data_IF_639618532903
#
_entry.id   IF_639618532903
#
_cell.length_a   1.000
_cell.length_b   1.000
_cell.length_c   1.000
_cell.angle_alpha   90.00
_cell.angle_beta   90.00
_cell.angle_gamma   90.00
#
_symmetry.space_group_name_H-M   'P 1'
#
loop_
_entity.id
_entity.type
_entity.pdbx_description
1 polymer ?
#
# COMPACT_ATOMS: atom_id res chain seq x y z
N UNK A 1 -13.33 -2.49 -8.18
CA UNK A 1 -12.56 -1.84 -9.53
C UNK A 1 -14.20 -2.14 -10.52
N UNK A 2 -14.58 -0.39 -11.06
CA UNK A 2 -15.83 -0.27 -11.75
C UNK A 2 -15.13 -0.93 -13.30
N UNK A 3 -15.61 -2.18 -14.16
CA UNK A 3 -15.48 -2.70 -15.37
C UNK A 3 -16.64 -1.76 -16.04
N UNK A 4 -15.84 -1.12 -16.80
CA UNK A 4 -16.47 -0.31 -18.30
C UNK A 4 -15.84 -1.01 -20.00
N UNK A 5 -17.08 -1.17 -20.34
CA UNK A 5 -16.77 -1.73 -22.05
C UNK A 5 -15.77 -1.12 -22.26
N UNK A 6 -14.83 -1.71 -23.58
CA UNK A 6 -13.89 -0.65 -24.33
C UNK A 6 -14.21 0.63 -24.96
N UNK A 7 -15.79 0.37 -25.38
CA UNK A 7 -16.05 1.09 -26.35
C UNK A 7 -16.57 2.41 -25.57
N UNK A 8 -16.64 2.04 -23.70
CA UNK A 8 -16.81 3.52 -22.82
C UNK A 8 -15.68 4.33 -22.47
N UNK A 9 -14.90 3.45 -22.73
CA UNK A 9 -13.29 4.36 -22.72
C UNK A 9 -12.48 5.43 -23.72
N UNK A 10 -12.04 6.38 -22.84
CA UNK A 10 -11.27 7.14 -24.21
C UNK A 10 -10.12 6.82 -24.72
N UNK A 11 -9.21 7.23 -25.67
CA UNK A 11 -7.98 6.81 -25.81
C UNK A 11 -6.91 7.65 -24.67
N UNK A 12 -7.42 8.18 -23.43
CA UNK A 12 -6.77 8.56 -22.59
C UNK A 12 -7.14 8.13 -21.32
N UNK A 13 -6.64 7.49 -20.38
CA UNK A 13 -6.70 7.29 -19.18
C UNK A 13 -7.90 8.47 -18.38
N UNK A 14 -6.60 9.65 -18.43
CA UNK A 14 -7.04 11.32 -17.69
C UNK A 14 -8.48 11.44 -18.34
N UNK A 15 -8.99 11.15 -19.33
CA UNK A 15 -10.38 11.73 -20.60
C UNK A 15 -11.01 10.89 -19.76
N UNK A 16 -10.96 9.42 -19.42
CA UNK A 16 -11.67 8.60 -18.93
C UNK A 16 -12.14 8.20 -17.53
N UNK A 17 -10.87 9.10 -16.47
CA UNK A 17 -11.32 9.25 -15.30
C UNK A 17 -12.32 10.61 -15.05
N UNK A 18 -12.13 11.82 -16.07
CA UNK A 18 -13.47 12.40 -15.93
C UNK A 18 -14.34 12.63 -16.10
N UNK A 19 -14.74 11.48 -17.49
CA UNK A 19 -15.61 11.42 -17.79
C UNK A 19 -16.78 10.69 -16.45
N UNK A 20 -15.50 9.86 -15.77
CA UNK A 20 -16.67 8.92 -14.74
C UNK A 20 -16.47 9.67 -13.25
N UNK A 21 -15.70 10.51 -13.56
CA UNK A 21 -15.62 11.99 -12.17
C UNK A 21 -17.26 12.49 -12.23
N UNK A 22 -17.31 12.97 -13.61
CA UNK A 22 -18.21 14.04 -13.72
C UNK A 22 -19.75 12.87 -13.65
N UNK A 23 -19.91 11.65 -14.20
CA UNK A 23 -21.13 11.48 -13.81
C UNK A 23 -21.54 10.96 -12.58
N UNK A 24 -20.40 10.60 -11.56
CA UNK A 24 -21.11 10.50 -10.02
C UNK A 24 -20.43 12.06 -9.77
N UNK A 25 -20.22 13.47 -10.17
CA UNK A 25 -20.63 13.94 -9.42
C UNK A 25 -22.11 14.84 -9.57
N UNK A 26 -22.73 14.22 -11.18
CA UNK A 26 -24.14 14.81 -10.59
C UNK A 26 -24.83 14.06 -10.20
N UNK A 27 -24.54 12.32 -10.08
CA UNK A 27 -25.18 11.46 -8.95
C UNK A 27 -24.96 12.13 -7.64
N UNK A 28 -24.00 12.79 -7.17
CA UNK A 28 -23.93 13.30 -5.97
C UNK A 28 -23.22 14.39 -5.59
N UNK A 29 -23.88 15.73 -6.19
CA UNK A 29 -23.23 16.84 -6.42
C UNK A 29 -22.45 17.26 -4.91
N UNK A 30 -23.09 17.06 -4.18
CA UNK A 30 -22.60 17.33 -2.73
C UNK A 30 -21.44 16.81 -1.94
N UNK A 31 -20.56 16.08 -2.17
CA UNK A 31 -19.66 15.11 -2.45
C UNK A 31 -18.66 15.68 -2.49
N UNK A 32 -18.30 16.13 -3.51
CA UNK A 32 -17.23 17.13 -4.00
C UNK A 32 -16.07 15.82 -4.50
N UNK A 33 -17.07 15.22 -5.65
CA UNK A 33 -16.19 14.21 -6.17
C UNK A 33 -14.88 14.73 -7.02
N UNK A 34 -13.75 13.87 -6.81
CA UNK A 34 -12.26 14.04 -7.85
C UNK A 34 -11.46 13.10 -8.00
N UNK A 35 -10.85 13.25 -9.11
CA UNK A 35 -10.19 12.67 -9.52
C UNK A 35 -8.43 12.51 -8.94
N UNK A 36 -8.29 11.09 -8.43
CA UNK A 36 -6.99 10.96 -7.56
C UNK A 36 -6.54 9.92 -8.33
N UNK A 37 -5.74 9.56 -9.31
CA UNK A 37 -5.55 8.60 -9.96
C UNK A 37 -4.70 7.93 -9.53
N UNK A 38 -5.22 6.31 -9.42
CA UNK A 38 -5.64 5.84 -10.78
C UNK A 38 -7.33 5.29 -10.11
N UNK A 39 -8.32 6.33 -9.55
CA UNK A 39 -9.52 6.49 -9.12
C UNK A 39 -10.00 7.83 -8.96
N UNK A 40 -11.21 7.75 -9.11
CA UNK A 40 -12.33 8.78 -8.98
C UNK A 40 -12.78 8.57 -7.05
N UNK A 41 -12.44 9.33 -6.87
CA UNK A 41 -12.70 9.50 -4.84
C UNK A 41 -13.75 10.32 -4.78
N UNK A 42 -14.97 9.10 -4.54
CA UNK A 42 -16.43 9.81 -3.58
C UNK A 42 -15.82 10.29 -2.17
N UNK A 43 -15.45 11.34 -1.47
CA UNK A 43 -15.13 11.77 0.00
C UNK A 43 -16.96 11.80 0.56
N UNK A 44 -17.68 10.48 1.06
CA UNK A 44 -18.69 10.31 1.57
C UNK A 44 -18.38 10.58 3.15
N UNK A 45 -17.81 10.39 3.96
CA UNK A 45 -17.53 10.48 5.09
C UNK A 45 -16.97 12.23 5.93
N UNK A 46 -16.32 12.27 6.79
CA UNK A 46 -15.76 12.94 7.56
C UNK A 46 -14.38 12.91 7.55
N UNK A 47 -14.15 11.53 7.36
CA UNK A 47 -12.89 11.07 7.80
C UNK A 47 -12.27 10.53 6.25
N UNK A 48 -11.00 10.51 5.90
CA UNK A 48 -10.14 9.97 4.84
C UNK A 48 -10.65 8.70 4.35
N UNK A 49 -10.53 8.05 5.79
CA UNK A 49 -10.90 6.56 5.63
C UNK A 49 -12.73 5.88 5.16
N UNK A 50 -13.20 6.72 4.97
CA UNK A 50 -14.84 6.54 4.66
C UNK A 50 -14.69 7.46 2.79
N UNK A 51 -13.75 7.61 2.39
CA UNK A 51 -13.62 7.69 0.75
C UNK A 51 -13.82 6.66 0.08
N UNK A 52 -15.15 6.58 -0.78
CA UNK A 52 -14.82 5.60 -2.09
C UNK A 52 -14.00 5.39 -3.22
N UNK A 53 -13.27 4.92 -3.72
CA UNK A 53 -12.04 5.01 -4.94
C UNK A 53 -12.84 3.99 -5.59
N UNK A 54 -13.64 4.65 -6.73
CA UNK A 54 -13.74 3.53 -7.94
C UNK A 54 -12.79 4.07 -9.04
N UNK A 55 -12.00 2.87 -9.44
CA UNK A 55 -11.16 2.55 -10.05
C UNK A 55 -11.73 2.02 -11.35
N UNK A 56 -11.91 3.18 -12.41
CA UNK A 56 -12.37 2.18 -13.80
C UNK A 56 -11.21 1.41 -14.27
N UNK A 57 -11.94 0.35 -14.98
CA UNK A 57 -10.89 -0.82 -15.34
C UNK A 57 -11.38 -1.18 -16.87
N UNK A 58 -10.43 -2.15 -17.93
CA UNK A 58 -10.78 -2.78 -18.82
C UNK A 58 -10.29 -3.66 -18.43
N UNK A 59 -11.16 -5.11 -19.05
CA UNK A 59 -10.63 -6.33 -19.17
C UNK A 59 -9.73 -6.50 -20.14
N UNK A 60 -8.70 -7.02 -20.09
CA UNK A 60 -7.54 -6.90 -21.60
C UNK A 60 -7.32 -8.52 -22.16
N UNK A 61 -7.05 -9.14 -20.72
CA UNK A 61 -6.54 -11.35 -21.30
C UNK A 61 -6.59 -11.97 -19.92
N UNK A 62 -6.48 -13.21 -19.99
CA UNK A 62 -6.19 -13.44 -18.61
C UNK A 62 -5.02 -14.65 -18.80
N UNK A 63 -4.49 -14.15 -18.17
CA UNK A 63 -2.48 -14.65 -17.55
C UNK A 63 -2.94 -14.90 -16.64
N UNK A 64 -2.19 -16.53 -16.23
CA UNK A 64 -1.59 -17.35 -15.18
C UNK A 64 -3.16 -17.86 -14.47
N UNK A 65 -3.71 -17.90 -15.22
CA UNK A 65 -5.55 -18.32 -14.38
C UNK A 65 -6.07 -17.15 -13.95
N UNK A 66 -5.65 -15.78 -14.32
CA UNK A 66 -6.58 -14.64 -13.59
C UNK A 66 -6.43 -13.58 -14.58
N UNK A 67 -7.72 -13.24 -14.52
CA UNK A 67 -8.01 -11.61 -15.06
C UNK A 67 -7.30 -10.46 -15.13
N UNK A 68 -6.86 -10.09 -16.06
CA UNK A 68 -5.75 -9.15 -16.56
C UNK A 68 -6.57 -7.96 -17.04
N UNK A 69 -6.73 -6.63 -16.03
CA UNK A 69 -7.31 -5.47 -16.56
C UNK A 69 -6.49 -4.67 -16.52
N UNK A 70 -6.14 -3.07 -17.52
CA UNK A 70 -5.57 -1.64 -17.93
C UNK A 70 -6.75 -0.72 -16.92
N UNK A 71 -5.51 -0.18 -16.32
CA UNK A 71 -6.35 1.08 -15.10
C UNK A 71 -5.22 2.30 -15.73
N UNK A 72 -5.59 3.09 -15.36
CA UNK A 72 -5.15 4.42 -15.58
C UNK A 72 -3.35 4.61 -15.15
N UNK A 73 -2.46 4.58 -15.66
CA UNK A 73 -1.24 4.37 -14.96
C UNK A 73 -0.77 5.88 -14.08
N UNK A 74 -1.59 7.38 -14.32
CA UNK A 74 -0.83 8.49 -13.51
C UNK A 74 -0.09 9.35 -14.56
N UNK A 75 0.23 8.80 -16.07
CA UNK A 75 0.80 9.38 -16.91
C UNK A 75 0.28 9.64 -18.34
N UNK A 76 -1.21 9.83 -18.40
CA UNK A 76 -2.38 9.78 -19.20
C UNK A 76 -2.13 8.51 -20.22
N UNK A 77 -1.69 6.90 -19.69
CA UNK A 77 -1.60 5.84 -20.07
C UNK A 77 -2.20 5.02 -19.21
N UNK A 78 -2.15 3.21 -19.81
CA UNK A 78 -3.01 2.59 -18.91
C UNK A 78 -1.48 1.72 -18.57
N UNK A 79 -1.62 1.00 -17.37
CA UNK A 79 -1.20 -0.05 -17.10
C UNK A 79 -2.11 -0.99 -16.50
N UNK A 80 -1.22 -2.24 -16.76
CA UNK A 80 -1.49 -3.63 -16.33
C UNK A 80 -1.85 -4.06 -15.10
N UNK A 81 -2.73 -4.80 -14.27
CA UNK A 81 -3.16 -5.13 -12.92
C UNK A 81 -3.92 -6.18 -13.04
N UNK A 82 -4.14 -6.74 -12.03
CA UNK A 82 -4.74 -8.09 -11.72
C UNK A 82 -5.01 -8.85 -10.34
N UNK A 83 -6.07 -7.61 -9.23
CA UNK A 83 -6.32 -7.42 -8.30
C UNK A 83 -6.52 -9.35 -7.67
N UNK A 84 -7.18 -9.79 -8.48
CA UNK A 84 -7.56 -11.24 -7.90
C UNK A 84 -5.96 -12.15 -7.51
N UNK A 85 -5.08 -12.03 -8.79
CA UNK A 85 -4.03 -12.78 -8.55
C UNK A 85 -2.98 -12.10 -7.38
N UNK A 86 -3.34 -11.00 -7.30
CA UNK A 86 -2.48 -9.98 -5.95
C UNK A 86 -3.12 -10.42 -4.69
N UNK A 87 -4.34 -10.58 -5.06
CA UNK A 87 -4.91 -11.11 -3.54
C UNK A 87 -4.88 -12.81 -3.07
N UNK A 88 -4.85 -13.27 -4.14
CA UNK A 88 -4.09 -14.57 -4.37
C UNK A 88 -2.78 -14.96 -3.45
N UNK A 89 -2.04 -13.98 -4.41
CA UNK A 89 -0.67 -14.25 -3.47
C UNK A 89 -0.35 -14.34 -1.99
N UNK A 90 -0.84 -13.00 -1.64
CA UNK A 90 -0.97 -12.43 -0.31
C UNK A 90 -1.86 -13.01 0.56
N UNK A 91 -3.23 -13.81 -0.01
CA UNK A 91 -3.73 -14.64 0.87
C UNK A 91 -2.99 -16.08 1.18
N UNK A 92 -2.06 -16.84 -0.15
CA UNK A 92 -1.31 -17.98 0.17
C UNK A 92 -0.21 -17.87 1.02
N UNK A 93 0.31 -16.66 1.34
CA UNK A 93 1.33 -16.29 1.65
C UNK A 93 1.02 -15.94 3.49
N UNK A 94 -0.54 -15.67 3.25
CA UNK A 94 -1.07 -15.10 4.94
C UNK A 94 -1.44 -16.59 5.44
N UNK A 95 -1.76 -18.00 4.80
CA UNK A 95 -2.27 -19.26 5.07
C UNK A 95 -1.25 -19.76 5.30
N UNK A 96 0.17 -19.83 4.38
CA UNK A 96 1.24 -20.51 5.17
C UNK A 96 1.92 -19.84 6.38
N UNK A 97 1.64 -18.58 7.01
CA UNK A 97 1.71 -18.19 8.43
C UNK A 97 1.09 -18.26 9.54
N UNK A 98 -0.55 -19.04 9.37
CA UNK A 98 -1.26 -19.21 9.91
C UNK A 98 -1.84 -17.80 9.82
N UNK A 99 -2.00 -16.85 8.67
CA UNK A 99 -3.02 -16.00 9.30
C UNK A 99 -2.57 -14.33 9.53
N UNK A 100 -0.96 -14.90 10.05
CA UNK A 100 0.03 -13.50 10.49
C UNK A 100 0.65 -12.77 9.44
N UNK A 101 0.57 -12.63 7.94
CA UNK A 101 0.88 -11.94 7.42
C UNK A 101 -0.28 -10.28 7.22
N UNK A 102 -0.97 -10.93 6.66
CA UNK A 102 -2.01 -9.46 6.81
C UNK A 102 -1.81 -8.52 7.61
N UNK A 103 -2.21 -9.39 8.68
CA UNK A 103 -1.41 -8.11 10.06
C UNK A 103 -0.39 -7.44 10.49
N UNK A 104 1.06 -8.10 9.89
CA UNK A 104 2.27 -7.82 9.53
C UNK A 104 2.10 -6.18 8.20
N UNK A 105 1.07 -6.74 7.63
CA UNK A 105 1.20 -5.51 6.24
C UNK A 105 -0.01 -4.42 6.71
N UNK A 106 -0.86 -4.84 7.85
CA UNK A 106 -1.44 -3.51 8.55
C UNK A 106 -0.72 -2.92 9.15
N UNK A 107 0.42 -3.48 10.31
CA UNK A 107 1.59 -2.82 10.99
C UNK A 107 2.01 -1.68 9.85
N UNK A 108 2.74 -2.24 9.02
CA UNK A 108 3.61 -1.08 7.93
C UNK A 108 2.87 0.16 7.39
N UNK A 109 1.24 -0.43 6.62
CA UNK A 109 0.47 0.34 6.57
C UNK A 109 -0.14 1.54 7.39
N UNK A 110 0.07 0.88 8.77
CA UNK A 110 -0.45 1.71 9.73
C UNK A 110 0.56 2.88 10.44
N UNK A 111 1.96 2.89 10.37
CA UNK A 111 3.16 3.39 10.33
C UNK A 111 2.72 4.58 8.90
N UNK A 112 3.25 3.67 8.05
CA UNK A 112 2.40 4.98 6.71
C UNK A 112 1.75 6.11 6.66
N UNK A 113 0.52 5.21 7.57
CA UNK A 113 -0.91 6.24 7.71
C UNK A 113 -0.33 7.36 8.50
N UNK A 114 0.16 7.00 9.89
CA UNK A 114 0.15 8.11 11.05
C UNK A 114 1.45 9.09 10.54
N UNK A 115 2.14 8.45 10.07
CA UNK A 115 3.49 8.94 9.50
C UNK A 115 3.51 10.46 8.44
N UNK A 116 2.40 9.56 7.56
CA UNK A 116 2.18 10.46 6.18
C UNK A 116 3.15 10.34 5.46
N UNK A 117 3.77 8.75 5.30
CA UNK A 117 4.54 8.24 4.27
C UNK A 117 4.25 8.33 2.75
N UNK A 118 4.63 8.88 1.97
CA UNK A 118 3.94 9.04 0.38
C UNK A 118 4.82 7.55 0.10
N UNK A 119 4.53 6.39 0.27
CA UNK A 119 4.63 5.09 -0.12
C UNK A 119 3.46 4.82 -0.76
N UNK A 120 3.39 3.79 -1.74
CA UNK A 120 1.80 3.39 -2.64
C UNK A 120 1.51 2.30 -1.18
N UNK A 121 0.21 2.08 -0.85
CA UNK A 121 -0.16 1.14 -0.24
C UNK A 121 0.53 -0.55 -0.82
N UNK A 122 -0.19 -0.54 -2.34
CA UNK A 122 0.08 -2.03 -2.99
C UNK A 122 1.75 -2.04 -2.86
N UNK A 123 2.49 -1.29 -2.92
CA UNK A 123 4.12 -1.29 -3.39
C UNK A 123 4.48 -2.29 -1.59
N UNK A 124 3.89 -1.16 -0.47
CA UNK A 124 4.35 -2.25 0.45
C UNK A 124 3.16 -3.17 1.19
N UNK A 125 2.65 -3.64 0.67
CA UNK A 125 1.55 -5.37 0.65
C UNK A 125 2.11 -5.87 -0.11
N UNK A 126 2.70 -5.73 -1.54
CA UNK A 126 3.80 -6.42 -2.22
C UNK A 126 4.90 -6.78 -1.87
N UNK A 127 5.58 -5.54 -1.05
CA UNK A 127 7.02 -6.06 -0.68
C UNK A 127 6.67 -6.73 0.72
N UNK A 128 6.00 -6.71 1.65
CA UNK A 128 6.02 -7.42 2.62
C UNK A 128 5.29 -9.09 2.73
N UNK A 129 4.49 -8.99 1.97
CA UNK A 129 3.72 -10.57 1.12
C UNK A 129 5.39 -11.06 0.68
N UNK A 130 6.54 -10.23 -0.42
CA UNK A 130 7.54 -11.32 -0.60
C UNK A 130 8.22 -11.25 0.43
N UNK A 131 8.58 -10.20 1.72
CA UNK A 131 9.42 -10.88 2.78
C UNK A 131 9.00 -12.09 3.44
N UNK A 132 7.58 -11.87 4.00
CA UNK A 132 7.25 -12.83 4.28
C UNK A 132 7.20 -14.60 3.94
N UNK A 133 6.73 -14.48 2.35
CA UNK A 133 7.47 -15.38 1.39
C UNK A 133 8.88 -16.45 2.01
N UNK A 134 9.40 -15.85 2.05
CA UNK A 134 10.89 -16.04 2.33
C UNK A 134 11.65 -16.61 4.05
N UNK A 135 9.98 -16.49 4.85
CA UNK A 135 10.59 -16.65 6.37
C UNK A 135 9.47 -17.88 7.05
N UNK A 136 10.62 -18.28 7.72
CA UNK A 136 10.15 -19.67 8.26
C UNK A 136 8.86 -19.32 9.34
N UNK A 137 9.00 -18.13 9.91
CA UNK A 137 8.02 -17.54 10.69
C UNK A 137 7.91 -16.25 11.21
N UNK A 138 6.39 -16.10 11.28
CA UNK A 138 6.42 -14.25 11.89
C UNK A 138 6.63 -14.10 13.15
N UNK A 139 7.19 -12.98 13.46
CA UNK A 139 7.33 -12.40 14.92
C UNK A 139 7.02 -11.02 14.50
N UNK A 140 6.29 -10.26 15.21
CA UNK A 140 5.61 -8.69 14.49
C UNK A 140 6.76 -8.14 14.98
N UNK A 141 7.11 -7.67 15.99
CA UNK A 141 8.09 -6.84 16.34
C UNK A 141 9.18 -6.77 15.86
N UNK A 142 10.25 -7.80 15.24
CA UNK A 142 11.27 -8.16 14.61
C UNK A 142 10.96 -7.85 13.16
N UNK A 143 9.76 -8.39 12.62
CA UNK A 143 9.46 -8.45 11.19
C UNK A 143 9.45 -7.13 10.97
N UNK A 144 8.76 -6.25 11.68
CA UNK A 144 8.59 -4.90 11.43
C UNK A 144 10.08 -3.96 11.28
N UNK A 145 10.80 -4.69 12.52
CA UNK A 145 12.37 -3.61 12.21
C UNK A 145 12.74 -4.48 11.21
N UNK A 146 13.26 -5.32 10.89
CA UNK A 146 13.36 -5.91 9.34
C UNK A 146 13.22 -5.28 8.33
N UNK A 147 11.58 -5.57 8.05
CA UNK A 147 11.28 -4.88 6.76
C UNK A 147 11.49 -3.59 6.76
N UNK A 148 11.11 -2.37 8.18
CA UNK A 148 11.80 -1.26 7.52
C UNK A 148 13.45 -1.30 7.25
N UNK A 149 14.66 -1.94 7.92
CA UNK A 149 16.06 -1.73 7.56
C UNK A 149 15.64 -2.16 6.35
N UNK A 150 15.50 -3.13 5.89
CA UNK A 150 15.06 -3.95 4.39
C UNK A 150 14.63 -2.60 3.09
N UNK A 151 13.79 -2.10 3.58
CA UNK A 151 13.01 -1.10 2.59
C UNK A 151 14.10 0.38 2.80
N UNK A 152 14.85 1.04 3.90
CA UNK A 152 15.97 1.57 3.87
C UNK A 152 17.53 1.30 3.06
N UNK A 153 17.56 -0.23 3.54
CA UNK A 153 18.93 -0.62 3.26
C UNK A 153 18.75 -0.44 1.43
N UNK A 154 17.64 -1.11 0.73
CA UNK A 154 17.01 -0.83 -1.04
C UNK A 154 16.39 0.61 -1.29
N UNK A 155 16.94 1.24 -0.58
CA UNK A 155 16.46 3.06 -1.19
C UNK A 155 14.62 2.70 -1.33
N UNK A 156 14.43 1.73 -1.32
CA UNK A 156 12.67 1.52 -2.08
C UNK A 156 12.95 1.15 -3.45
N UNK A 157 13.86 0.10 -3.49
CA UNK A 157 14.11 -0.31 -5.01
C UNK A 157 12.55 -0.61 -5.60
N UNK A 158 12.39 -0.48 -7.01
CA UNK A 158 11.43 -0.37 -7.80
C UNK A 158 11.23 -2.68 -7.24
N UNK A 159 9.70 -2.98 -7.75
CA UNK A 159 10.16 -4.59 -7.67
C UNK A 159 9.18 -5.17 -8.89
N UNK A 160 9.66 -6.21 -9.17
CA UNK A 160 8.85 -6.77 -10.02
C UNK A 160 7.68 -7.75 -9.23
N UNK A 161 6.56 -7.66 -9.97
CA UNK A 161 5.32 -8.10 -9.72
C UNK A 161 5.69 -9.79 -8.90
N UNK A 162 5.42 -9.83 -7.92
CA UNK A 162 5.20 -11.82 -7.69
C UNK A 162 4.89 -12.70 -8.84
N UNK A 163 3.40 -11.70 -9.03
CA UNK A 163 2.33 -12.68 -9.56
C UNK A 163 3.16 -12.35 -11.33
N UNK A 164 3.81 -11.40 -11.26
CA UNK A 164 4.62 -11.42 -13.17
C UNK A 164 3.51 -10.75 -14.24
N UNK A 165 2.57 -10.36 -13.43
CA UNK A 165 1.06 -9.62 -14.10
C UNK A 165 1.03 -7.94 -14.42
N UNK A 166 1.19 -7.57 -13.84
CA UNK A 166 1.61 -5.61 -13.31
C UNK A 166 3.48 -5.14 -13.43
N UNK A 167 4.03 -6.45 -14.26
CA UNK A 167 5.43 -5.55 -14.34
C UNK A 167 6.05 -5.25 -13.52
N UNK A 168 6.77 -4.15 -12.89
CA UNK A 168 7.13 -3.74 -12.14
C UNK A 168 6.52 -2.40 -11.47
N UNK A 169 6.78 -2.77 -10.23
CA UNK A 169 5.73 -1.87 -8.95
C UNK A 169 6.31 -0.77 -8.37
N UNK A 170 6.16 0.28 -8.23
CA UNK A 170 6.92 1.25 -8.32
C UNK A 170 6.40 1.81 -6.67
N UNK A 171 7.41 2.42 -5.78
CA UNK A 171 6.89 2.90 -4.77
C UNK A 171 6.29 3.78 -4.17
N UNK A 172 6.87 4.98 -5.30
CA UNK A 172 6.37 6.08 -4.92
C UNK A 172 5.75 7.04 -6.24
N UNK A 173 4.80 8.26 -6.08
CA UNK A 173 4.60 8.49 -7.19
C UNK A 173 5.67 9.43 -8.36
N UNK A 174 5.83 9.61 -7.43
CA UNK A 174 7.68 10.83 -7.94
C UNK A 174 8.50 10.41 -7.19
N UNK A 175 9.99 10.80 -8.20
CA UNK A 175 11.08 11.09 -7.06
C UNK A 175 11.36 11.98 -5.59
N UNK A 176 10.52 12.96 -5.74
CA UNK A 176 10.34 14.19 -4.28
C UNK A 176 10.05 12.93 -3.32
N UNK A 177 8.56 12.30 -3.99
CA UNK A 177 7.88 11.29 -2.75
C UNK A 177 8.94 10.44 -2.03
N UNK A 178 9.77 10.16 -2.96
CA UNK A 178 10.57 8.97 -2.87
C UNK A 178 11.66 9.22 -1.73
N UNK A 179 12.20 10.32 -1.80
CA UNK A 179 13.30 11.29 -1.02
C UNK A 179 12.71 11.62 0.00
N UNK A 180 11.38 11.78 0.18
CA UNK A 180 10.92 11.94 1.59
C UNK A 180 10.88 10.93 2.46
N UNK A 181 10.00 9.80 1.46
CA UNK A 181 9.67 8.52 1.93
C UNK A 181 10.64 7.98 2.67
N UNK A 182 12.32 8.19 2.05
CA UNK A 182 13.53 7.55 2.68
C UNK A 182 13.63 8.20 3.67
N UNK A 183 13.52 9.16 4.01
CA UNK A 183 14.02 10.31 5.25
C UNK A 183 13.25 9.72 6.17
N UNK A 184 11.70 9.91 5.84
CA UNK A 184 11.11 9.28 6.85
C UNK A 184 11.05 7.78 7.25
N UNK A 185 11.42 6.95 6.30
CA UNK A 185 11.98 5.50 6.42
C UNK A 185 13.45 5.12 7.74
N UNK A 186 14.02 6.40 7.01
CA UNK A 186 15.51 6.23 8.11
C UNK A 186 15.09 6.27 9.79
N UNK A 187 14.39 7.58 9.90
CA UNK A 187 13.70 7.86 11.30
C UNK A 187 13.17 6.49 11.99
N UNK A 188 12.22 6.05 10.87
CA UNK A 188 11.17 4.95 11.12
C UNK A 188 12.40 3.36 11.43
N UNK A 189 13.07 3.00 11.04
CA UNK A 189 14.22 1.83 10.86
C UNK A 189 14.92 2.25 11.99
N UNK A 190 15.41 3.08 12.55
CA UNK A 190 15.95 3.53 14.00
C UNK A 190 15.40 3.59 14.99
N UNK A 191 13.89 4.28 14.74
CA UNK A 191 13.09 3.69 16.01
C UNK A 191 12.98 2.47 16.09
N UNK A 192 12.85 1.67 15.17
CA UNK A 192 12.46 0.19 15.28
C UNK A 192 13.33 -0.90 15.77
N UNK A 193 14.63 -0.18 15.30
CA UNK A 193 16.20 -1.00 15.95
C UNK A 193 15.78 -0.56 17.51
N UNK A 194 15.85 1.06 18.27
CA UNK A 194 16.19 1.09 19.65
C UNK A 194 14.99 0.40 20.60
N UNK A 195 13.74 0.13 19.58
CA UNK A 195 12.91 -0.77 20.50
C UNK A 195 13.11 -2.24 20.77
N UNK A 196 13.08 -2.67 19.79
CA UNK A 196 13.81 -3.82 19.75
C UNK A 196 15.73 -3.76 20.60
N UNK A 197 16.42 -3.06 20.58
CA UNK A 197 17.20 -3.10 21.36
C UNK A 197 17.02 -2.65 23.14
N UNK A 198 15.89 -1.87 23.84
CA UNK A 198 15.43 -1.59 24.79
C UNK A 198 14.68 -3.00 25.13
N UNK A 199 14.08 -3.80 24.16
CA UNK A 199 13.44 -5.07 24.88
C UNK A 199 14.76 -6.14 25.19
N UNK A 200 15.21 -6.29 24.25
CA UNK A 200 16.51 -7.45 24.80
C UNK A 200 17.32 -6.60 25.45
N UNK A 201 17.18 -5.59 26.20
CA UNK A 201 17.80 -5.09 27.71
C UNK A 201 17.02 -5.29 28.54
N UNK A 202 15.67 -6.06 28.33
CA UNK A 202 14.58 -5.93 29.75
C UNK A 202 13.95 -4.60 29.59
N UNK A 203 14.39 -3.51 28.84
CA UNK A 203 13.42 -2.15 29.20
C UNK A 203 12.15 -2.14 28.40
N UNK A 204 11.37 -3.23 28.95
CA UNK A 204 10.18 -3.28 28.13
C UNK A 204 9.64 -1.68 27.82
N UNK A 205 9.66 -0.80 28.78
CA UNK A 205 8.89 0.50 28.89
C UNK A 205 9.39 1.05 27.89
N UNK A 206 10.88 1.63 28.21
CA UNK A 206 11.64 1.97 26.60
C UNK A 206 11.04 1.80 25.65
N UNK A 207 11.21 0.37 25.57
CA UNK A 207 10.85 -0.44 24.07
C UNK A 207 9.42 0.07 23.40
N UNK A 208 8.40 0.22 24.55
CA UNK A 208 6.85 0.79 23.90
C UNK A 208 7.02 2.39 23.72
N UNK A 209 8.13 3.00 24.44
CA UNK A 209 8.13 4.07 23.68
C UNK A 209 8.90 4.65 22.75
N UNK A 210 9.62 3.66 21.95
CA UNK A 210 9.89 3.84 20.90
C UNK A 210 8.81 3.21 20.05
N UNK A 211 7.99 2.24 19.94
CA UNK A 211 6.97 2.18 19.25
C UNK A 211 6.14 3.03 19.63
N UNK A 212 5.36 3.68 20.13
CA UNK A 212 5.21 5.03 20.23
C UNK A 212 5.56 6.06 19.36
N UNK A 213 6.64 6.33 19.48
CA UNK A 213 7.30 7.19 18.61
C UNK A 213 7.18 6.52 17.43
N UNK A 214 7.37 5.74 16.37
CA UNK A 214 7.43 4.86 15.43
C UNK A 214 5.69 5.13 14.92
N UNK A 215 5.00 5.14 15.83
CA UNK A 215 3.33 5.24 15.16
C UNK A 215 2.56 6.07 15.55
N UNK A 216 3.39 7.67 15.87
CA UNK A 216 2.81 8.44 16.09
C UNK A 216 1.92 8.70 17.40
N UNK A 217 2.66 8.35 18.40
CA UNK A 217 1.59 8.26 19.90
C UNK A 217 0.47 7.26 19.46
N UNK A 218 0.08 6.45 18.54
CA UNK A 218 -1.07 5.46 18.16
C UNK A 218 -0.56 4.12 18.57
N UNK A 219 0.39 3.59 19.00
CA UNK A 219 0.96 2.49 19.86
C UNK A 219 0.25 2.52 21.70
N UNK A 220 -0.25 0.99 21.79
CA UNK A 220 -0.25 1.49 23.32
C UNK A 220 0.55 2.23 24.04
N UNK A 221 0.38 2.84 25.55
CA UNK A 221 0.93 2.53 26.20
C UNK A 221 1.42 1.33 27.20
N UNK A 222 2.64 1.60 27.51
CA UNK A 222 2.94 0.32 28.54
C UNK A 222 2.57 0.84 29.61
N UNK A 223 1.55 -0.21 30.61
CA UNK A 223 1.53 -0.40 31.61
C UNK A 223 2.13 -1.86 32.62
N UNK A 224 2.09 -0.88 33.71
CA UNK A 224 2.61 -1.77 35.21
C UNK A 224 1.30 -2.56 35.61
#
# INVERSE_FOLDING_TARGET
LAYLPTSSLTRTSTASLVKVRNVLDARFPNTGVKVSTPAVVCPFGTYKSEDTEVVVADYIKEGGGFKVYEIADGNDGWMEVSPDAHNYYVAAVDKKHGGKVKQLIRFLKAWKYFRDVPIKSFYLEMRVAKYADGESSIVYDIDVKRILAMLRDNELAVMQDPMRVAGYIYPCKTDAFKRDAILKLKTAATRAEKAREAEANGDTKTAFDWWRLLYNDKFPTYYL
#
